data_IF_347480102996
#
_entry.id   IF_347480102996
#
_cell.length_a   1.000
_cell.length_b   1.000
_cell.length_c   1.000
_cell.angle_alpha   90.00
_cell.angle_beta   90.00
_cell.angle_gamma   90.00
#
_symmetry.space_group_name_H-M   'P 1'
#
loop_
_entity.id
_entity.type
_entity.pdbx_description
1 polymer ?
#
# COMPACT_ATOMS: atom_id res chain seq x y z
N UNK A 1 11.14 -13.33 1.36
CA UNK A 1 11.65 -14.47 -0.27
C UNK A 1 12.93 -15.42 0.12
N UNK A 2 13.97 -14.63 0.36
CA UNK A 2 15.57 -15.69 -0.07
C UNK A 2 15.63 -15.93 1.92
N UNK A 3 15.50 -15.26 2.91
CA UNK A 3 15.88 -16.10 3.93
C UNK A 3 14.92 -16.62 4.61
N UNK A 4 13.27 -16.05 4.75
CA UNK A 4 12.10 -16.96 4.89
C UNK A 4 11.39 -16.00 6.60
N UNK A 5 12.03 -14.76 6.85
CA UNK A 5 12.25 -13.98 7.65
C UNK A 5 12.15 -12.43 7.44
N UNK A 6 11.87 -11.36 8.02
CA UNK A 6 11.83 -10.05 8.39
C UNK A 6 13.61 -9.51 8.72
N UNK A 7 14.35 -8.65 8.20
CA UNK A 7 15.57 -8.51 7.71
C UNK A 7 15.98 -7.75 9.65
N UNK A 8 15.24 -7.06 10.31
CA UNK A 8 15.47 -6.55 10.95
C UNK A 8 14.96 -6.62 12.31
N UNK A 9 14.00 -7.52 12.37
CA UNK A 9 13.02 -8.36 13.37
C UNK A 9 13.78 -9.08 14.25
N UNK A 10 13.56 -9.16 15.62
CA UNK A 10 14.41 -10.12 16.39
C UNK A 10 13.71 -11.64 16.53
N UNK A 11 14.19 -12.56 15.85
CA UNK A 11 13.56 -14.18 15.91
C UNK A 11 13.43 -14.55 17.21
N UNK A 12 14.12 -14.13 18.36
CA UNK A 12 13.48 -14.76 20.01
C UNK A 12 11.99 -13.85 20.32
N UNK A 13 11.98 -12.94 19.86
CA UNK A 13 10.97 -11.61 20.51
C UNK A 13 10.64 -10.53 19.50
N UNK A 14 9.35 -10.97 18.51
CA UNK A 14 8.94 -11.05 17.11
C UNK A 14 8.03 -9.34 17.58
N UNK A 15 7.58 -9.31 18.88
CA UNK A 15 6.92 -8.56 19.38
C UNK A 15 7.40 -7.45 19.66
N UNK A 16 8.97 -6.99 19.85
CA UNK A 16 9.70 -5.78 20.29
C UNK A 16 9.88 -5.06 19.36
N UNK A 17 9.11 -4.38 19.22
CA UNK A 17 8.91 -3.15 17.52
C UNK A 17 10.09 -2.20 17.99
N UNK A 18 10.38 -1.74 19.35
CA UNK A 18 11.43 -1.01 19.93
C UNK A 18 12.74 -1.68 19.53
N UNK A 19 12.84 -3.14 19.23
CA UNK A 19 14.33 -3.58 19.11
C UNK A 19 14.86 -3.66 17.49
N UNK A 20 13.17 -4.10 17.39
CA UNK A 20 13.10 -4.01 15.16
C UNK A 20 13.38 -2.48 14.77
N UNK A 21 13.07 -1.52 15.52
CA UNK A 21 12.84 0.62 14.77
C UNK A 21 14.38 0.67 14.89
N UNK A 22 15.26 0.07 16.22
CA UNK A 22 16.53 0.23 16.43
C UNK A 22 17.35 -0.37 15.51
N UNK A 23 17.45 -1.51 15.16
CA UNK A 23 17.97 -2.79 14.31
C UNK A 23 17.47 -1.76 12.58
N UNK A 24 16.48 -1.30 12.12
CA UNK A 24 16.28 -0.42 11.10
C UNK A 24 16.92 0.73 11.14
N UNK A 25 17.49 1.43 12.35
CA UNK A 25 18.04 2.76 12.16
C UNK A 25 19.34 2.83 12.00
N UNK A 26 19.90 1.26 12.56
CA UNK A 26 21.97 1.35 12.43
C UNK A 26 21.78 -0.05 11.57
N UNK A 27 20.78 -0.24 10.66
CA UNK A 27 20.59 -1.00 9.25
C UNK A 27 21.51 -2.08 9.43
N UNK A 28 20.68 -2.91 10.57
CA UNK A 28 21.64 -3.85 11.58
C UNK A 28 20.99 -5.46 11.22
N UNK A 29 20.97 -5.83 10.02
CA UNK A 29 20.49 -7.44 9.24
C UNK A 29 21.83 -8.25 9.39
N UNK A 30 21.47 -9.98 9.24
CA UNK A 30 22.36 -10.68 8.85
C UNK A 30 21.96 -11.50 8.02
N UNK A 31 22.47 -12.18 7.21
CA UNK A 31 21.80 -13.25 6.20
C UNK A 31 22.54 -14.39 6.50
N UNK A 32 21.47 -15.66 7.28
CA UNK A 32 21.95 -17.08 8.09
C UNK A 32 23.01 -17.34 6.88
N UNK A 33 24.18 -18.23 7.64
CA UNK A 33 25.04 -18.83 7.33
C UNK A 33 24.40 -19.86 6.45
N UNK A 34 23.19 -20.88 6.64
CA UNK A 34 22.78 -21.49 5.72
C UNK A 34 22.26 -21.24 4.73
N UNK A 35 21.74 -19.93 4.70
CA UNK A 35 21.32 -19.22 3.11
C UNK A 35 22.41 -19.30 2.23
N UNK A 36 22.84 -19.87 1.19
CA UNK A 36 23.61 -19.20 0.29
C UNK A 36 22.71 -18.78 -0.96
N UNK A 37 23.21 -16.96 -1.03
CA UNK A 37 23.00 -16.55 -2.36
C UNK A 37 24.28 -15.89 -3.22
N UNK A 38 24.41 -15.91 -4.00
CA UNK A 38 25.00 -14.65 -4.93
C UNK A 38 26.01 -14.18 -4.57
N UNK A 39 27.15 -13.53 -5.40
CA UNK A 39 27.55 -12.14 -4.54
C UNK A 39 27.17 -10.97 -5.24
N UNK A 40 25.89 -11.06 -5.92
CA UNK A 40 25.60 -9.72 -7.19
C UNK A 40 24.62 -9.36 -6.16
N UNK A 41 23.84 -11.03 -5.61
CA UNK A 41 22.22 -10.35 -4.83
C UNK A 41 22.86 -9.67 -3.50
N UNK A 42 23.95 -9.97 -2.71
CA UNK A 42 24.39 -9.37 -1.77
C UNK A 42 24.81 -8.09 -1.56
N UNK A 43 25.24 -7.83 -3.04
CA UNK A 43 25.65 -6.83 -3.19
C UNK A 43 24.27 -5.89 -3.90
N UNK A 44 23.31 -6.11 -4.32
CA UNK A 44 22.02 -5.49 -4.13
C UNK A 44 21.53 -5.48 -3.01
N UNK A 45 21.31 -6.06 -2.22
CA UNK A 45 20.27 -6.16 -0.88
C UNK A 45 21.72 -4.59 0.06
N UNK A 46 22.66 -4.91 -0.27
CA UNK A 46 23.60 -3.88 0.57
C UNK A 46 23.27 -2.33 -0.15
N UNK A 47 23.60 -2.48 -1.39
CA UNK A 47 22.66 -1.38 -2.15
C UNK A 47 21.12 -0.32 -1.60
N UNK A 48 20.29 -1.82 -0.95
CA UNK A 48 19.09 -1.40 -0.92
C UNK A 48 19.15 -0.65 0.65
N UNK A 49 19.79 -1.65 1.59
CA UNK A 49 19.62 -1.18 2.91
C UNK A 49 20.40 -0.53 2.85
N UNK A 50 20.34 0.75 3.05
CA UNK A 50 21.16 1.97 3.36
C UNK A 50 20.41 2.82 4.10
N UNK A 51 21.05 3.37 5.36
CA UNK A 51 20.28 4.48 6.29
C UNK A 51 19.68 6.25 5.33
N UNK A 52 20.85 6.52 4.53
CA UNK A 52 20.55 7.50 3.86
C UNK A 52 19.75 6.93 2.49
N UNK A 53 18.59 7.94 2.24
CA UNK A 53 17.99 7.83 1.25
C UNK A 53 18.84 8.14 -0.23
N UNK A 54 19.29 9.20 0.37
CA UNK A 54 19.67 10.20 -1.05
C UNK A 54 21.12 9.42 -1.77
N UNK A 55 21.24 7.67 -0.97
CA UNK A 55 22.43 7.25 -1.35
C UNK A 55 22.24 5.51 -1.52
N UNK A 56 20.86 5.82 -1.36
CA UNK A 56 20.09 4.04 -1.57
C UNK A 56 19.97 4.23 -3.28
N UNK A 57 19.89 2.71 -3.19
CA UNK A 57 19.69 2.31 -4.94
C UNK A 57 18.70 2.56 -5.46
N UNK A 58 18.50 3.31 -6.84
CA UNK A 58 17.21 3.91 -7.22
C UNK A 58 16.81 2.91 -8.34
N UNK A 59 15.62 2.71 -8.70
CA UNK A 59 14.54 1.78 -9.59
C UNK A 59 15.81 1.67 -10.87
N UNK A 60 15.95 2.29 -11.79
CA UNK A 60 16.60 2.75 -12.72
C UNK A 60 18.09 2.16 -12.41
N UNK A 61 18.57 2.17 -11.37
CA UNK A 61 19.85 1.36 -11.24
C UNK A 61 19.94 -0.01 -11.05
N UNK A 62 18.66 -0.22 -10.11
CA UNK A 62 18.03 -1.81 -9.51
C UNK A 62 17.95 -2.59 -10.88
N UNK A 63 17.27 -1.94 -11.75
CA UNK A 63 16.75 -2.69 -13.54
C UNK A 63 17.78 -2.78 -14.04
N UNK A 64 19.20 -1.65 -14.31
CA UNK A 64 20.24 -2.01 -14.73
C UNK A 64 21.56 -2.91 -13.93
N UNK A 65 21.27 -3.72 -12.68
CA UNK A 65 21.79 -4.41 -12.27
C UNK A 65 21.88 -5.81 -12.14
N UNK A 66 23.06 -6.69 -12.50
CA UNK A 66 23.46 -8.00 -12.65
C UNK A 66 22.64 -8.60 -12.09
N UNK A 67 22.51 -8.97 -11.07
CA UNK A 67 21.71 -10.16 -10.53
C UNK A 67 20.09 -9.32 -10.94
N UNK A 68 19.48 -8.38 -11.47
CA UNK A 68 18.15 -8.24 -11.55
C UNK A 68 17.74 -8.46 -13.28
N UNK A 69 18.87 -8.11 -13.86
CA UNK A 69 19.03 -8.70 -15.75
C UNK A 69 19.16 -10.09 -15.55
N UNK A 70 19.64 -10.96 -14.87
CA UNK A 70 20.27 -12.28 -14.83
C UNK A 70 18.56 -12.98 -15.43
N UNK A 71 18.17 -13.34 -16.08
CA UNK A 71 17.07 -14.38 -16.31
C UNK A 71 16.11 -13.62 -16.54
N UNK A 72 15.95 -12.26 -16.61
CA UNK A 72 15.34 -11.26 -16.98
C UNK A 72 14.47 -11.81 -18.23
N UNK A 73 12.93 -12.42 -18.32
CA UNK A 73 12.03 -12.47 -19.05
C UNK A 73 12.07 -11.44 -20.38
N UNK A 74 12.19 -11.44 -21.69
CA UNK A 74 11.95 -10.67 -22.78
C UNK A 74 11.25 -9.51 -22.79
N UNK A 75 9.43 -10.03 -21.78
CA UNK A 75 8.40 -9.54 -22.21
C UNK A 75 8.72 -8.32 -20.42
N UNK A 76 9.81 -8.39 -20.03
CA UNK A 76 9.63 -7.27 -19.00
C UNK A 76 11.00 -7.00 -19.38
N UNK A 77 11.48 -6.33 -20.45
CA UNK A 77 12.81 -5.72 -20.51
C UNK A 77 12.10 -4.47 -20.48
N UNK A 78 12.44 -3.42 -20.43
CA UNK A 78 12.30 -2.18 -20.89
C UNK A 78 11.63 -1.48 -21.99
N UNK A 79 12.36 -2.25 -22.94
CA UNK A 79 11.72 -2.57 -24.54
C UNK A 79 10.44 -2.60 -24.96
N UNK A 80 10.22 -3.99 -24.09
CA UNK A 80 8.68 -4.69 -24.65
C UNK A 80 7.77 -3.96 -23.22
N UNK A 81 7.79 -3.66 -22.34
CA UNK A 81 7.41 -2.98 -21.64
C UNK A 81 6.72 -1.22 -21.95
N UNK A 82 7.76 -0.81 -22.74
CA UNK A 82 7.50 0.25 -23.68
C UNK A 82 6.66 0.23 -24.90
N UNK A 83 6.54 -0.60 -25.62
CA UNK A 83 5.98 -1.48 -26.77
C UNK A 83 4.06 -1.43 -25.54
N UNK A 84 4.05 -2.36 -25.08
CA UNK A 84 3.08 -2.73 -24.22
C UNK A 84 2.43 -1.44 -23.87
N UNK A 85 3.16 -0.28 -22.80
CA UNK A 85 2.53 1.19 -22.47
C UNK A 85 2.24 1.50 -23.60
N UNK A 86 2.80 1.72 -24.70
CA UNK A 86 2.53 2.74 -25.74
C UNK A 86 1.35 2.61 -26.87
N UNK A 87 0.39 1.50 -26.53
CA UNK A 87 -0.59 1.04 -26.91
C UNK A 87 -0.54 0.55 -28.50
N UNK A 88 0.66 0.15 -29.24
CA UNK A 88 0.97 -0.34 -30.67
C UNK A 88 0.49 -1.64 -30.86
N UNK A 89 0.42 -2.59 -29.62
CA UNK A 89 -0.06 -4.04 -29.58
C UNK A 89 -1.81 -3.90 -29.10
N UNK A 90 -2.46 -4.77 -30.21
CA UNK A 90 -4.07 -5.00 -29.74
C UNK A 90 -4.39 -5.68 -28.27
N UNK A 91 -4.03 -4.85 -27.47
CA UNK A 91 -4.18 -5.63 -26.05
C UNK A 91 -5.38 -4.60 -25.68
N UNK A 92 -6.09 -4.95 -26.18
CA UNK A 92 -7.65 -4.13 -25.95
C UNK A 92 -8.36 -5.04 -24.05
N UNK A 93 -7.15 -5.15 -23.48
CA UNK A 93 -7.24 -5.94 -22.63
C UNK A 93 -7.18 -5.82 -20.89
N UNK A 94 -6.98 -4.13 -20.39
CA UNK A 94 -6.88 -3.13 -19.54
C UNK A 94 -8.42 -2.58 -18.84
N UNK A 95 -9.20 -2.10 -19.85
CA UNK A 95 -10.49 -1.44 -19.74
C UNK A 95 -10.75 -1.06 -21.07
N UNK A 96 -12.09 -1.43 -21.57
CA UNK A 96 -12.71 -0.66 -22.31
C UNK A 96 -13.24 1.54 -22.60
N UNK A 97 -13.01 1.33 -20.92
CA UNK A 97 -14.09 2.13 -20.39
C UNK A 97 -13.13 3.44 -20.27
N UNK A 98 -13.63 4.55 -20.86
CA UNK A 98 -13.15 6.06 -21.07
C UNK A 98 -12.86 5.93 -19.34
N UNK A 99 -12.10 7.41 -19.39
CA UNK A 99 -11.94 8.35 -17.95
C UNK A 99 -13.20 8.89 -17.42
N UNK A 100 -14.07 9.11 -18.39
CA UNK A 100 -15.28 9.60 -18.61
C UNK A 100 -16.60 8.69 -17.90
N UNK A 101 -16.75 7.27 -18.43
CA UNK A 101 -17.17 5.79 -18.24
C UNK A 101 -16.51 5.86 -16.79
N UNK A 102 -15.57 5.24 -16.22
CA UNK A 102 -15.13 5.14 -15.14
C UNK A 102 -16.16 6.74 -14.03
N UNK A 103 -15.67 7.26 -13.92
CA UNK A 103 -16.09 8.96 -13.70
C UNK A 103 -17.74 8.81 -13.42
N UNK A 104 -18.47 8.68 -14.75
CA UNK A 104 -20.08 8.41 -14.32
C UNK A 104 -20.13 7.26 -13.32
N UNK A 105 -19.91 6.30 -13.19
CA UNK A 105 -19.60 4.59 -12.42
C UNK A 105 -19.51 4.74 -11.22
N UNK A 106 -18.58 5.81 -10.87
CA UNK A 106 -18.47 6.35 -9.36
C UNK A 106 -19.39 7.28 -8.85
N UNK A 107 -19.68 8.28 -10.02
CA UNK A 107 -20.83 9.36 -9.29
C UNK A 107 -22.04 8.58 -9.68
N UNK A 108 -22.66 7.58 -9.78
CA UNK A 108 -24.16 6.94 -9.81
C UNK A 108 -23.95 5.89 -8.54
N UNK A 109 -22.31 5.13 -8.45
CA UNK A 109 -22.17 4.35 -7.15
C UNK A 109 -22.07 5.23 -5.74
N UNK A 110 -22.53 6.17 -5.29
CA UNK A 110 -22.36 7.50 -4.52
C UNK A 110 -23.52 7.16 -4.01
N UNK A 111 -24.96 7.48 -5.07
CA UNK A 111 -26.34 7.11 -4.70
C UNK A 111 -26.95 5.52 -4.58
N UNK A 112 -27.55 5.49 -3.56
CA UNK A 112 -27.88 4.24 -2.78
C UNK A 112 -28.87 3.96 -3.92
N UNK A 113 -29.54 3.03 -4.36
CA UNK A 113 -30.58 2.82 -5.24
C UNK A 113 -31.67 2.68 -4.37
N UNK A 114 -33.26 3.46 -4.86
CA UNK A 114 -34.11 3.61 -4.18
C UNK A 114 -35.32 2.50 -4.05
N UNK A 115 -34.77 1.65 -4.32
CA UNK A 115 -35.14 0.17 -4.44
C UNK A 115 -34.81 -1.31 -2.99
N UNK A 116 -33.87 -0.45 -2.75
CA UNK A 116 -33.27 -1.26 -1.17
C UNK A 116 -34.51 -1.18 -0.29
N UNK A 117 -35.53 -1.96 -0.57
CA UNK A 117 -36.65 -2.29 0.79
C UNK A 117 -35.54 -3.12 1.78
N UNK A 118 -34.85 -2.75 2.15
CA UNK A 118 -34.45 -4.10 3.29
C UNK A 118 -35.50 -5.52 3.01
N UNK A 119 -35.37 -6.55 2.10
CA UNK A 119 -35.61 -7.45 1.87
C UNK A 119 -35.94 -7.94 3.26
N UNK A 120 -37.10 -8.06 4.02
CA UNK A 120 -37.90 -8.66 4.80
C UNK A 120 -37.71 -10.22 5.49
N UNK A 121 -36.28 -10.56 5.36
CA UNK A 121 -35.96 -11.94 5.33
C UNK A 121 -34.68 -12.35 5.90
N UNK A 122 -33.80 -10.84 5.74
CA UNK A 122 -32.57 -11.49 5.93
C UNK A 122 -32.18 -10.38 7.16
N UNK A 123 -32.01 -10.97 8.25
CA UNK A 123 -32.16 -11.24 9.47
C UNK A 123 -31.21 -9.62 9.53
N UNK A 124 -31.77 -8.74 9.27
CA UNK A 124 -31.09 -7.55 10.73
C UNK A 124 -32.55 -6.35 9.98
N UNK A 125 -33.37 -6.60 10.44
CA UNK A 125 -34.90 -6.02 11.00
C UNK A 125 -34.81 -5.55 12.21
N UNK A 126 -34.08 -5.00 13.00
CA UNK A 126 -34.67 -4.43 14.41
C UNK A 126 -35.42 -2.91 14.13
N UNK A 127 -36.42 -2.89 14.13
CA UNK A 127 -37.46 -1.76 13.87
C UNK A 127 -38.17 -1.76 14.91
N UNK A 128 -38.09 -0.75 15.62
CA UNK A 128 -39.36 0.42 16.29
C UNK A 128 -39.44 -0.14 17.93
N UNK A 129 -38.90 0.74 18.91
CA UNK A 129 -39.21 1.34 20.19
C UNK A 129 -40.27 0.73 20.79
N UNK A 130 -40.42 -0.13 22.17
CA UNK A 130 -40.79 0.36 23.18
C UNK A 130 -40.59 -0.32 24.28
N UNK A 131 -40.02 0.39 25.33
CA UNK A 131 -39.55 0.37 26.67
C UNK A 131 -38.60 -0.74 27.23
N UNK A 132 -38.47 -0.31 28.66
CA UNK A 132 -37.67 -1.11 29.47
C UNK A 132 -36.05 -1.77 29.47
N UNK A 133 -35.08 -0.88 29.75
CA UNK A 133 -34.39 -0.81 30.97
C UNK A 133 -32.77 0.49 30.82
N UNK A 134 -33.05 0.80 32.40
CA UNK A 134 -31.51 1.25 32.03
C UNK A 134 -30.57 0.43 32.37
N UNK A 135 -29.27 0.60 31.28
CA UNK A 135 -28.19 0.03 32.12
C UNK A 135 -27.09 1.27 31.40
N UNK A 136 -26.47 2.28 31.85
CA UNK A 136 -25.42 3.13 31.65
C UNK A 136 -24.35 2.22 32.29
N UNK A 137 -23.83 2.11 31.03
CA UNK A 137 -22.46 1.36 31.17
C UNK A 137 -21.53 2.36 30.25
N UNK A 138 -20.54 3.74 31.66
CA UNK A 138 -19.51 4.45 31.13
C UNK A 138 -18.66 3.62 30.19
N UNK A 139 -18.69 4.14 28.52
CA UNK A 139 -17.27 3.50 28.24
C UNK A 139 -16.42 5.00 27.40
N UNK A 140 -15.46 5.29 28.48
CA UNK A 140 -14.99 6.45 28.31
C UNK A 140 -13.86 6.04 27.20
N UNK A 141 -13.57 6.58 26.05
CA UNK A 141 -12.73 6.76 25.36
C UNK A 141 -12.59 8.06 24.88
N UNK A 142 -11.28 8.45 25.21
CA UNK A 142 -11.08 9.50 25.02
C UNK A 142 -10.65 9.93 23.17
N UNK A 143 -11.03 9.97 22.16
CA UNK A 143 -10.83 9.79 21.01
C UNK A 143 -10.30 11.77 20.60
N UNK A 144 -8.88 11.21 20.72
CA UNK A 144 -8.08 12.73 20.38
C UNK A 144 -7.42 12.30 19.02
N UNK A 145 -7.85 11.92 17.73
CA UNK A 145 -7.28 11.33 16.37
C UNK A 145 -7.81 12.54 15.05
N UNK A 146 -9.19 12.93 15.41
CA UNK A 146 -9.65 13.05 13.62
C UNK A 146 -9.50 14.71 13.08
N UNK A 147 -9.00 15.38 14.34
CA UNK A 147 -9.30 17.04 13.59
C UNK A 147 -8.44 17.30 13.02
N UNK A 148 -6.43 16.53 13.16
CA UNK A 148 -5.83 17.54 12.04
C UNK A 148 -5.33 17.08 10.78
N UNK A 149 -6.24 15.97 10.10
CA UNK A 149 -6.12 15.62 9.24
C UNK A 149 -7.17 16.82 7.66
N UNK A 150 -8.41 16.66 8.86
CA UNK A 150 -9.83 17.54 8.14
C UNK A 150 -9.69 19.13 8.06
N UNK A 151 -8.70 19.36 9.13
CA UNK A 151 -8.22 20.31 9.11
C UNK A 151 -7.74 21.27 8.28
N UNK A 152 -6.51 20.42 7.62
CA UNK A 152 -5.24 20.61 6.36
C UNK A 152 -6.21 20.16 5.20
N UNK A 153 -7.22 19.61 5.53
CA UNK A 153 -7.70 19.55 4.02
C UNK A 153 -8.81 20.86 3.48
N UNK A 154 -9.50 21.27 4.45
CA UNK A 154 -9.84 22.15 4.19
C UNK A 154 -9.57 23.65 3.81
N UNK A 155 -8.17 23.60 4.81
CA UNK A 155 -6.87 24.83 4.57
C UNK A 155 -7.25 24.81 3.04
N UNK A 156 -6.34 23.76 2.65
CA UNK A 156 -6.03 23.81 1.21
C UNK A 156 -6.66 23.88 0.11
N UNK A 157 -8.16 23.79 0.59
CA UNK A 157 -9.36 23.53 -0.85
C UNK A 157 -9.48 25.08 -0.25
N UNK A 158 -9.17 25.88 0.41
CA UNK A 158 -9.75 27.29 0.62
C UNK A 158 -8.29 28.20 0.56
N UNK A 159 -7.73 28.09 0.19
CA UNK A 159 -6.19 28.32 -0.27
C UNK A 159 -5.72 28.79 -1.89
N UNK A 160 -6.74 27.96 -2.39
CA UNK A 160 -6.85 28.06 -4.15
C UNK A 160 -5.60 27.40 -4.72
N UNK A 161 -4.47 27.07 -3.91
CA UNK A 161 -3.03 26.84 -4.77
C UNK A 161 -2.94 25.34 -4.65
N UNK A 162 -3.58 25.36 -6.05
CA UNK A 162 -3.24 24.11 -7.04
C UNK A 162 -2.46 24.25 -7.85
N UNK A 163 -1.04 24.45 -7.70
CA UNK A 163 0.32 24.12 -8.38
C UNK A 163 0.50 22.88 -8.65
N UNK A 164 -0.29 22.57 -10.30
CA UNK A 164 0.66 21.22 -11.05
C UNK A 164 1.70 22.10 -11.81
N UNK A 165 2.76 21.86 -11.32
CA UNK A 165 3.94 21.52 -12.22
C UNK A 165 4.24 20.39 -12.50
#
# INVERSE_FOLDING_TARGET
>A
MLVGAYPFEDHADPKNFRKTIQRIMAVQYKIPDYVHISQDCKHMLSRIFVANPSRRITIKEIKKHPWFLKNLPRDLTESAQAVYYQGQGDNQSFSRQSIEEIMKIVGEARNPSPSSKPSKGFGWGGAANEDEEDLEEEIDEEDDGEDEYDKRVKEVRASGEFQIS
#
